data_IF_797107020258
#
_entry.id   IF_797107020258
#
_cell.length_a   1.000
_cell.length_b   1.000
_cell.length_c   1.000
_cell.angle_alpha   90.00
_cell.angle_beta   90.00
_cell.angle_gamma   90.00
#
_symmetry.space_group_name_H-M   'P 1'
#
loop_
_entity.id
_entity.type
_entity.pdbx_description
1 polymer ?
#
# COMPACT_ATOMS: atom_id res chain seq x y z
N UNK A 1 34.68 -96.85 -62.92
CA UNK A 1 34.68 -96.01 -62.43
C UNK A 1 34.09 -96.10 -61.03
N UNK A 2 34.94 -96.26 -59.98
CA UNK A 2 34.97 -95.27 -58.49
C UNK A 2 34.96 -96.34 -57.26
N UNK A 3 35.92 -97.24 -56.89
CA UNK A 3 36.26 -97.58 -55.70
C UNK A 3 36.32 -96.26 -55.02
N UNK A 4 36.04 -96.29 -53.53
CA UNK A 4 36.40 -95.78 -52.41
C UNK A 4 34.59 -96.00 -51.46
N UNK A 5 34.44 -97.16 -50.87
CA UNK A 5 33.75 -97.27 -49.57
C UNK A 5 33.73 -98.27 -48.87
N UNK A 6 35.03 -98.39 -48.49
CA UNK A 6 34.92 -99.52 -47.09
C UNK A 6 35.87 -99.71 -45.51
N UNK A 7 36.36 -98.20 -45.47
CA UNK A 7 36.93 -97.78 -44.52
C UNK A 7 36.52 -97.02 -43.70
N UNK A 8 35.23 -96.89 -43.48
CA UNK A 8 34.52 -95.70 -42.34
C UNK A 8 33.66 -96.01 -40.96
N UNK A 9 34.02 -97.47 -40.86
CA UNK A 9 32.57 -98.09 -40.30
C UNK A 9 33.21 -98.90 -39.07
N UNK A 10 34.71 -99.16 -38.90
CA UNK A 10 35.35 -99.11 -37.70
C UNK A 10 35.46 -98.13 -36.75
N UNK A 11 35.60 -96.76 -37.34
CA UNK A 11 36.15 -95.40 -36.58
C UNK A 11 35.02 -95.10 -36.45
N UNK A 12 33.73 -95.42 -36.25
CA UNK A 12 32.57 -94.73 -36.01
C UNK A 12 31.60 -95.25 -34.63
N UNK A 13 32.49 -96.64 -34.49
CA UNK A 13 32.12 -97.36 -33.19
C UNK A 13 32.94 -96.92 -32.01
N UNK A 14 34.89 -96.67 -32.40
CA UNK A 14 34.96 -95.92 -30.79
C UNK A 14 34.82 -94.80 -30.73
N UNK A 15 34.15 -93.81 -31.81
CA UNK A 15 33.83 -92.79 -31.50
C UNK A 15 33.01 -92.56 -30.31
N UNK A 16 31.44 -93.53 -30.46
CA UNK A 16 30.15 -93.67 -29.74
C UNK A 16 30.95 -94.19 -29.00
N UNK A 17 31.75 -94.87 -28.30
CA UNK A 17 32.05 -95.56 -27.11
C UNK A 17 32.73 -93.86 -25.74
N UNK A 18 33.47 -93.61 -26.67
CA UNK A 18 34.02 -91.99 -26.05
C UNK A 18 33.12 -91.08 -25.61
N UNK A 19 31.84 -90.62 -26.64
CA UNK A 19 30.87 -89.89 -26.55
C UNK A 19 30.16 -89.98 -24.97
N UNK A 20 29.26 -91.22 -25.31
CA UNK A 20 29.00 -92.15 -23.82
C UNK A 20 29.23 -92.18 -22.75
N UNK A 21 30.76 -92.11 -22.85
CA UNK A 21 31.12 -92.13 -21.15
C UNK A 21 31.68 -90.44 -21.07
N UNK A 22 31.87 -89.71 -21.70
CA UNK A 22 31.42 -88.29 -21.52
C UNK A 22 30.47 -87.77 -20.94
N UNK A 23 29.39 -88.02 -21.42
CA UNK A 23 28.27 -87.82 -21.21
C UNK A 23 27.72 -88.15 -19.73
N UNK A 24 28.09 -89.08 -19.89
CA UNK A 24 27.79 -89.81 -17.84
C UNK A 24 28.49 -89.42 -17.14
N UNK A 25 30.05 -89.29 -17.25
CA UNK A 25 30.41 -87.91 -16.32
C UNK A 25 30.11 -86.57 -16.34
N UNK A 26 29.87 -85.96 -17.48
CA UNK A 26 29.15 -84.61 -17.05
C UNK A 26 27.76 -84.60 -16.20
N UNK A 27 26.69 -85.55 -16.36
CA UNK A 27 25.54 -85.83 -16.08
C UNK A 27 25.75 -86.31 -14.53
N UNK A 28 26.66 -86.53 -13.98
CA UNK A 28 27.02 -87.02 -12.40
C UNK A 28 27.77 -85.80 -11.83
N UNK A 29 28.37 -84.60 -12.67
CA UNK A 29 28.60 -83.42 -11.85
C UNK A 29 27.76 -82.29 -11.99
N UNK A 30 26.69 -82.31 -13.21
CA UNK A 30 25.37 -81.47 -12.90
C UNK A 30 24.55 -81.98 -12.21
N UNK A 31 24.54 -82.89 -10.99
CA UNK A 31 23.65 -83.19 -10.20
C UNK A 31 24.16 -82.85 -9.25
N UNK A 32 24.27 -82.58 -8.47
CA UNK A 32 25.09 -81.88 -7.18
C UNK A 32 25.33 -80.41 -6.83
N UNK A 33 24.54 -79.67 -7.52
CA UNK A 33 24.22 -78.23 -7.57
C UNK A 33 22.83 -77.81 -7.52
N UNK A 34 22.15 -78.47 -7.34
CA UNK A 34 21.00 -77.25 -6.99
C UNK A 34 20.45 -77.52 -6.08
N UNK A 35 21.28 -76.90 -4.65
CA UNK A 35 20.81 -75.93 -3.68
C UNK A 35 19.95 -74.83 -4.62
N UNK A 36 18.81 -74.60 -4.63
CA UNK A 36 17.75 -73.48 -5.04
C UNK A 36 18.21 -72.70 -4.03
N UNK A 37 19.23 -71.82 -4.30
CA UNK A 37 19.52 -70.57 -3.33
C UNK A 37 17.77 -69.77 -3.78
N UNK A 38 16.83 -69.62 -2.62
CA UNK A 38 16.01 -68.86 -2.56
C UNK A 38 16.05 -67.48 -2.82
N UNK A 39 15.62 -66.52 -4.18
CA UNK A 39 15.72 -65.76 -4.51
C UNK A 39 15.97 -64.35 -2.67
N UNK A 40 17.48 -64.21 -2.71
CA UNK A 40 17.88 -62.63 -1.45
C UNK A 40 16.43 -61.72 -1.96
N UNK A 41 15.76 -61.76 -1.02
CA UNK A 41 14.90 -60.54 -1.02
C UNK A 41 15.62 -59.43 -0.80
N UNK A 42 15.37 -58.72 -2.22
CA UNK A 42 16.74 -57.55 -2.47
C UNK A 42 16.32 -56.85 -1.20
N UNK A 43 17.48 -56.38 -0.31
CA UNK A 43 17.45 -55.64 0.94
C UNK A 43 16.70 -53.88 0.18
N UNK A 44 15.51 -53.90 0.37
CA UNK A 44 14.92 -52.45 0.15
C UNK A 44 16.47 -51.70 0.60
N UNK A 45 16.48 -50.94 -0.45
CA UNK A 45 17.62 -49.62 -0.03
C UNK A 45 17.49 -48.73 0.83
N UNK A 46 18.05 -48.69 2.03
CA UNK A 46 17.66 -47.53 3.24
C UNK A 46 16.95 -46.73 2.93
N UNK A 47 15.84 -46.27 3.15
CA UNK A 47 15.10 -45.01 2.75
C UNK A 47 15.96 -44.17 3.23
N UNK A 48 15.96 -43.31 2.61
CA UNK A 48 16.74 -42.18 3.09
C UNK A 48 15.84 -40.52 3.76
N UNK A 49 16.48 -40.52 5.06
CA UNK A 49 15.87 -39.19 6.18
C UNK A 49 15.43 -38.00 5.33
N UNK A 50 14.48 -38.08 5.22
CA UNK A 50 13.96 -36.32 4.72
C UNK A 50 12.89 -35.77 5.25
N UNK A 51 12.97 -34.15 5.86
CA UNK A 51 12.16 -33.59 6.34
C UNK A 51 10.62 -33.45 5.33
N UNK A 52 9.88 -33.91 5.37
CA UNK A 52 8.46 -33.95 5.03
C UNK A 52 7.26 -32.54 5.73
N UNK A 53 6.86 -32.12 4.93
CA UNK A 53 5.72 -31.31 5.63
C UNK A 53 4.26 -31.38 4.64
N UNK A 54 2.91 -31.34 5.38
CA UNK A 54 1.79 -31.20 4.18
C UNK A 54 1.82 -29.65 3.69
N UNK A 55 1.35 -30.20 2.44
CA UNK A 55 1.26 -28.54 1.69
C UNK A 55 -0.12 -27.78 2.41
N UNK A 56 -0.05 -26.55 3.22
CA UNK A 56 -1.18 -25.86 3.12
C UNK A 56 -2.34 -25.11 2.47
N UNK A 57 -3.29 -25.18 2.85
CA UNK A 57 -4.09 -24.33 2.36
C UNK A 57 -4.78 -23.49 3.08
N UNK A 58 -4.28 -21.98 2.56
CA UNK A 58 -4.99 -20.90 3.65
C UNK A 58 -5.47 -19.63 2.92
N UNK A 59 -6.67 -18.95 3.30
CA UNK A 59 -6.93 -17.54 2.44
C UNK A 59 -5.78 -16.91 2.85
N UNK A 60 -5.63 -16.12 1.90
CA UNK A 60 -4.35 -14.98 1.38
C UNK A 60 -4.89 -13.93 1.23
N UNK A 61 -4.50 -12.79 1.48
CA UNK A 61 -3.84 -11.24 0.70
C UNK A 61 -2.34 -11.39 -0.42
N UNK A 62 -3.12 -11.23 -1.24
CA UNK A 62 -2.04 -11.17 -2.47
C UNK A 62 -1.81 -9.77 -1.81
N UNK A 63 -0.58 -9.36 -2.33
CA UNK A 63 0.34 -8.08 -2.37
C UNK A 63 0.89 -7.61 -3.09
N UNK A 64 0.38 -6.49 -4.07
CA UNK A 64 1.28 -5.97 -5.19
C UNK A 64 2.36 -4.58 -4.22
N UNK A 65 3.76 -4.94 -4.71
CA UNK A 65 4.81 -3.61 -4.89
C UNK A 65 5.01 -2.36 -5.20
N UNK A 66 4.50 -0.98 -4.93
CA UNK A 66 4.88 -0.08 -5.63
C UNK A 66 5.73 0.89 -4.83
N UNK A 67 6.09 1.57 -5.90
CA UNK A 67 7.19 2.76 -5.58
C UNK A 67 6.38 4.06 -5.44
N UNK A 68 5.97 4.90 -4.26
CA UNK A 68 5.22 6.49 -4.27
C UNK A 68 6.14 7.41 -3.58
N UNK A 69 5.77 8.59 -2.84
CA UNK A 69 5.83 9.45 -2.20
C UNK A 69 4.69 10.24 -1.10
N UNK A 70 5.60 10.37 -0.54
CA UNK A 70 4.25 10.92 0.76
C UNK A 70 4.01 12.29 0.67
N UNK A 71 2.74 12.34 0.38
CA UNK A 71 2.25 13.96 0.36
C UNK A 71 1.43 14.33 1.66
N UNK A 72 1.43 15.68 1.61
CA UNK A 72 0.75 16.28 2.49
C UNK A 72 -0.82 16.12 2.23
N UNK A 73 -2.13 16.41 2.89
CA UNK A 73 -3.16 16.15 2.66
C UNK A 73 -4.09 17.45 2.24
N UNK A 74 -3.30 18.89 2.94
CA UNK A 74 -3.45 20.30 2.52
C UNK A 74 -1.57 20.61 2.92
N UNK A 75 -1.78 21.33 1.71
CA UNK A 75 -0.46 22.39 1.38
C UNK A 75 -1.51 23.52 0.96
N UNK A 76 -0.58 24.70 1.75
CA UNK A 76 -0.92 26.44 1.88
C UNK A 76 -0.07 27.16 1.51
N UNK A 77 0.47 27.82 0.53
CA UNK A 77 1.28 29.10 0.58
C UNK A 77 0.68 29.95 1.08
N UNK A 78 1.12 30.73 2.43
CA UNK A 78 0.68 31.38 3.32
C UNK A 78 0.92 32.84 2.63
N UNK A 79 0.04 33.83 2.09
CA UNK A 79 0.39 35.22 1.54
C UNK A 79 -0.36 36.73 2.23
N UNK A 80 0.02 37.61 1.98
CA UNK A 80 -0.67 38.50 2.84
C UNK A 80 -2.35 38.79 1.85
N UNK A 81 -2.90 39.14 2.96
CA UNK A 81 -4.19 40.08 1.98
C UNK A 81 -4.68 41.55 2.10
N UNK A 82 -3.65 41.98 2.36
CA UNK A 82 -3.21 43.55 2.88
C UNK A 82 -1.89 43.70 2.66
N UNK A 83 -1.82 44.92 2.03
CA UNK A 83 -0.27 45.34 1.91
C UNK A 83 0.09 45.86 3.03
N UNK A 84 1.48 46.23 3.57
CA UNK A 84 2.01 46.98 4.34
C UNK A 84 3.54 46.17 5.20
N UNK A 85 4.04 46.59 6.14
CA UNK A 85 5.54 46.09 6.45
C UNK A 85 5.36 45.52 7.47
N UNK A 86 6.14 44.23 7.36
CA UNK A 86 5.58 43.21 8.34
C UNK A 86 6.42 43.23 9.66
N UNK A 87 5.50 43.54 10.88
CA UNK A 87 6.06 44.12 12.04
C UNK A 87 6.52 43.12 12.75
N UNK A 88 5.55 41.71 12.67
CA UNK A 88 6.16 40.48 13.66
C UNK A 88 5.80 39.44 12.93
N UNK A 89 6.85 38.53 13.28
CA UNK A 89 6.90 37.05 13.22
C UNK A 89 6.06 36.00 14.69
N UNK A 90 5.31 35.10 14.84
CA UNK A 90 5.17 35.21 15.91
C UNK A 90 4.78 33.50 16.27
N UNK A 91 6.13 32.60 14.86
CA UNK A 91 6.14 30.97 14.95
C UNK A 91 7.87 31.20 15.23
N UNK A 92 8.19 29.58 15.08
CA UNK A 92 9.41 29.42 14.63
C UNK A 92 9.31 28.58 13.73
N UNK A 93 10.55 28.63 12.67
CA UNK A 93 10.94 27.93 11.68
C UNK A 93 10.56 25.96 12.02
N UNK A 94 9.69 25.58 11.24
CA UNK A 94 9.48 24.00 11.40
C UNK A 94 8.22 23.80 12.65
N UNK A 95 7.97 24.89 13.03
CA UNK A 95 7.27 24.86 14.04
C UNK A 95 5.68 23.71 14.14
N UNK A 96 4.72 23.25 14.75
CA UNK A 96 4.07 23.21 14.96
C UNK A 96 2.56 24.12 15.50
N UNK A 97 1.81 24.16 14.10
CA UNK A 97 0.60 25.27 14.37
C UNK A 97 -0.82 24.56 14.22
N UNK A 98 -1.77 25.43 15.05
CA UNK A 98 -3.34 25.25 14.35
C UNK A 98 -4.29 26.39 13.78
N UNK A 99 -5.04 25.84 13.26
CA UNK A 99 -5.55 26.64 12.87
C UNK A 99 -6.07 27.49 13.68
N UNK A 100 -6.04 29.11 12.75
CA UNK A 100 -6.32 30.30 13.92
C UNK A 100 -5.13 30.86 14.56
N UNK A 101 -3.87 30.06 14.71
CA UNK A 101 -3.03 30.74 14.97
C UNK A 101 -2.07 32.08 14.14
N UNK A 102 -1.90 32.64 15.14
CA UNK A 102 -1.47 33.78 14.65
C UNK A 102 0.24 33.72 14.04
N UNK A 103 0.23 33.88 12.65
CA UNK A 103 2.00 33.53 12.49
C UNK A 103 2.77 35.20 11.68
N UNK A 104 2.01 35.78 11.17
CA UNK A 104 2.30 37.26 11.02
C UNK A 104 1.65 38.57 11.38
N UNK A 105 2.01 39.56 11.84
CA UNK A 105 1.31 40.88 11.80
C UNK A 105 2.11 41.52 10.98
N UNK A 106 1.08 42.45 9.80
CA UNK A 106 1.76 43.01 9.08
C UNK A 106 0.87 44.85 9.48
N UNK A 107 1.91 45.71 9.36
CA UNK A 107 1.46 47.14 10.15
C UNK A 107 -0.33 47.57 10.37
N UNK A 108 -0.66 47.60 11.21
CA UNK A 108 -1.96 47.54 11.65
C UNK A 108 -2.29 49.21 11.52
N UNK A 109 -1.26 50.08 11.58
CA UNK A 109 -1.89 51.18 11.96
C UNK A 109 -2.55 52.06 11.12
N UNK A 110 -2.08 52.30 9.61
CA UNK A 110 -2.61 52.70 8.20
C UNK A 110 -4.69 52.12 8.10
N UNK A 111 -4.62 50.73 9.02
CA UNK A 111 -6.05 50.24 8.62
C UNK A 111 -6.95 50.68 9.67
N UNK A 112 -6.27 50.82 10.76
CA UNK A 112 -6.88 51.15 12.13
C UNK A 112 -7.89 52.78 12.03
N UNK A 113 -6.69 53.47 11.43
CA UNK A 113 -7.02 54.68 10.70
C UNK A 113 -8.42 55.12 9.76
N UNK A 114 -8.34 54.09 9.05
CA UNK A 114 -9.50 53.63 8.03
C UNK A 114 -10.67 53.28 8.87
N UNK A 115 -10.36 52.58 9.78
CA UNK A 115 -11.49 51.95 10.43
C UNK A 115 -12.13 53.49 11.41
N UNK A 116 -11.18 53.96 12.14
CA UNK A 116 -11.90 55.08 12.62
C UNK A 116 -12.47 55.81 11.95
N UNK A 117 -11.85 56.63 10.65
CA UNK A 117 -12.52 57.28 9.76
C UNK A 117 -13.90 57.01 9.24
N UNK A 118 -14.03 55.23 8.85
CA UNK A 118 -15.35 54.74 8.14
C UNK A 118 -16.50 54.82 9.91
N UNK A 119 -15.80 54.61 10.85
CA UNK A 119 -16.88 54.48 12.44
C UNK A 119 -17.40 55.85 12.44
N UNK A 120 -16.49 57.01 12.02
CA UNK A 120 -16.92 58.43 12.10
C UNK A 120 -18.21 58.74 11.58
N UNK A 121 -18.00 58.13 9.71
CA UNK A 121 -19.28 58.31 8.66
C UNK A 121 -20.40 57.82 8.93
N UNK A 122 -20.39 56.28 10.01
CA UNK A 122 -21.59 55.89 10.34
C UNK A 122 -22.71 56.75 11.13
N UNK A 123 -21.79 57.13 12.21
CA UNK A 123 -22.46 57.94 13.07
C UNK A 123 -22.70 59.38 12.23
N UNK A 124 -22.03 59.75 11.39
CA UNK A 124 -22.94 61.40 10.29
C UNK A 124 -24.34 60.69 10.26
N UNK A 125 -24.19 59.49 9.00
CA UNK A 125 -24.89 59.29 8.53
C UNK A 125 -26.42 58.21 9.67
N UNK A 126 -26.14 58.12 10.33
CA UNK A 126 -26.80 57.88 11.35
C UNK A 126 -27.93 59.25 12.38
N UNK A 127 -27.08 60.11 12.59
CA UNK A 127 -27.75 61.29 12.18
C UNK A 127 -28.37 61.97 11.56
N UNK A 128 -28.10 62.32 10.34
CA UNK A 128 -29.04 62.29 9.12
C UNK A 128 -29.99 61.18 9.03
N UNK A 129 -30.19 60.21 9.15
CA UNK A 129 -31.72 58.80 8.74
C UNK A 129 -32.53 59.52 10.48
N UNK A 130 -31.83 59.71 11.71
CA UNK A 130 -32.36 60.13 13.07
C UNK A 130 -33.42 61.46 12.44
N UNK A 131 -32.88 62.33 11.81
CA UNK A 131 -33.36 63.57 11.56
C UNK A 131 -34.30 63.57 10.30
N UNK A 132 -33.84 63.28 9.40
CA UNK A 132 -35.35 62.50 8.33
C UNK A 132 -35.82 61.73 8.63
N UNK A 133 -36.01 60.71 9.15
CA UNK A 133 -36.93 59.81 10.01
C UNK A 133 -38.35 61.19 10.91
N UNK A 134 -37.95 61.48 11.72
CA UNK A 134 -38.48 62.79 12.13
C UNK A 134 -39.25 63.60 11.42
N UNK A 135 -38.18 63.84 10.43
CA UNK A 135 -39.60 65.28 9.70
C UNK A 135 -40.11 64.41 8.28
N UNK A 136 -39.95 63.44 8.27
CA UNK A 136 -40.63 62.33 7.58
C UNK A 136 -41.92 62.08 8.37
N UNK A 137 -41.89 61.24 9.72
CA UNK A 137 -42.85 61.08 10.67
C UNK A 137 -43.93 62.72 10.61
N UNK A 138 -43.49 63.32 10.83
CA UNK A 138 -44.10 64.95 11.29
C UNK A 138 -45.12 65.02 9.68
N UNK A 139 -43.98 64.81 8.79
CA UNK A 139 -44.82 65.01 7.52
C UNK A 139 -46.10 64.07 7.59
N UNK A 140 -45.75 62.70 7.64
CA UNK A 140 -46.87 62.14 7.68
C UNK A 140 -48.10 62.56 8.54
N UNK A 141 -48.03 63.26 9.69
CA UNK A 141 -49.19 63.27 10.51
C UNK A 141 -49.88 64.57 10.02
N UNK A 142 -49.05 65.65 9.50
CA UNK A 142 -49.61 67.10 8.60
C UNK A 142 -50.31 66.82 7.43
N UNK A 143 -49.78 65.45 6.62
CA UNK A 143 -50.47 64.99 5.74
C UNK A 143 -51.74 64.22 5.79
N UNK A 144 -51.78 63.54 6.84
CA UNK A 144 -52.97 63.36 7.33
C UNK A 144 -54.10 64.02 7.78
N UNK A 145 -53.94 65.29 8.33
CA UNK A 145 -54.78 66.34 8.48
C UNK A 145 -54.98 67.21 7.50
N UNK A 146 -54.54 66.76 6.27
CA UNK A 146 -54.03 67.63 5.05
C UNK A 146 -53.56 69.27 5.07
N UNK A 147 -52.86 68.87 6.08
CA UNK A 147 -51.89 70.90 6.07
C UNK A 147 -50.96 70.98 5.35
N UNK A 148 -50.61 69.72 4.93
CA UNK A 148 -49.00 69.98 3.77
C UNK A 148 -49.86 69.67 1.87
N UNK A 149 -48.99 70.13 0.94
CA UNK A 149 -48.90 69.38 -0.41
C UNK A 149 -48.46 68.24 -0.92
N UNK A 150 -48.88 67.47 -1.70
CA UNK A 150 -48.44 66.01 -1.71
C UNK A 150 -47.03 65.86 -2.02
N UNK A 151 -46.32 66.75 -3.19
CA UNK A 151 -45.15 66.92 -3.17
C UNK A 151 -44.25 67.38 -2.05
N UNK A 152 -44.66 67.94 -1.07
CA UNK A 152 -43.82 68.06 0.52
C UNK A 152 -43.46 66.83 0.95
N UNK A 153 -44.52 66.13 1.23
CA UNK A 153 -44.42 64.84 2.24
C UNK A 153 -43.48 63.91 0.76
N UNK A 154 -43.95 63.70 -0.29
CA UNK A 154 -43.22 62.98 -0.90
C UNK A 154 -41.54 63.23 -1.11
N UNK A 155 -41.45 64.59 -0.99
CA UNK A 155 -39.88 64.94 -0.59
C UNK A 155 -39.55 64.68 0.63
N UNK A 156 -40.25 64.35 1.82
CA UNK A 156 -39.41 64.15 3.12
C UNK A 156 -39.70 62.67 3.12
N UNK A 157 -40.01 61.81 2.28
CA UNK A 157 -40.37 60.41 2.46
C UNK A 157 -39.28 60.04 1.64
N UNK A 158 -38.68 60.41 0.23
CA UNK A 158 -37.64 60.04 -0.36
C UNK A 158 -36.64 60.77 0.43
N UNK A 159 -36.47 61.63 0.92
CA UNK A 159 -35.50 61.98 1.84
C UNK A 159 -34.47 61.03 3.56
N UNK A 160 -36.03 60.95 3.81
CA UNK A 160 -35.89 59.50 4.64
C UNK A 160 -35.02 58.42 3.37
N UNK A 161 -35.30 57.60 2.91
CA UNK A 161 -35.03 56.69 1.88
C UNK A 161 -33.65 57.06 1.71
N UNK A 162 -33.42 58.05 0.92
CA UNK A 162 -32.01 58.40 0.68
C UNK A 162 -30.82 58.71 2.44
N UNK A 163 -31.41 59.13 3.23
CA UNK A 163 -30.50 58.90 4.34
C UNK A 163 -30.35 57.42 5.10
N UNK A 164 -31.82 56.39 4.74
CA UNK A 164 -31.06 54.82 5.07
C UNK A 164 -30.30 54.52 3.91
N UNK A 165 -30.58 54.52 2.72
CA UNK A 165 -29.46 54.26 1.92
C UNK A 165 -28.09 54.55 1.96
N UNK A 166 -27.55 55.91 2.26
CA UNK A 166 -26.44 56.36 2.78
C UNK A 166 -26.20 55.97 4.26
N UNK A 167 -26.64 55.31 5.21
CA UNK A 167 -26.23 55.04 6.16
C UNK A 167 -26.37 53.50 5.97
N UNK A 168 -26.74 52.91 5.50
CA UNK A 168 -26.35 51.33 4.74
C UNK A 168 -25.36 51.25 4.08
N UNK A 169 -24.96 52.26 2.93
CA UNK A 169 -23.34 52.56 2.45
C UNK A 169 -22.47 52.72 3.61
N UNK A 170 -22.77 53.82 4.33
CA UNK A 170 -21.27 53.75 5.30
C UNK A 170 -21.05 52.65 6.19
N UNK A 171 -22.31 51.94 6.47
CA UNK A 171 -21.75 50.61 6.92
C UNK A 171 -21.06 49.49 6.39
N UNK A 172 -21.34 49.21 5.39
CA UNK A 172 -20.66 48.53 4.32
C UNK A 172 -19.37 48.98 4.14
N UNK A 173 -19.34 50.00 4.16
CA UNK A 173 -17.57 50.75 4.03
C UNK A 173 -16.93 50.63 5.52
N UNK A 174 -17.74 50.37 6.49
CA UNK A 174 -16.96 50.12 7.74
C UNK A 174 -17.13 49.02 8.07
N UNK A 175 -17.84 47.80 7.39
CA UNK A 175 -17.24 46.32 7.57
C UNK A 175 -16.03 45.91 7.00
N UNK A 176 -15.77 46.52 5.61
CA UNK A 176 -14.71 46.41 4.61
C UNK A 176 -13.93 47.09 5.45
N UNK A 177 -13.67 48.12 6.21
CA UNK A 177 -12.61 48.84 6.43
C UNK A 177 -11.80 47.79 7.83
N UNK A 178 -13.12 47.15 8.64
CA UNK A 178 -12.81 46.51 9.97
C UNK A 178 -12.63 44.69 9.29
N UNK A 179 -13.19 44.22 7.67
CA UNK A 179 -12.14 43.34 7.37
C UNK A 179 -10.72 43.08 6.94
N UNK A 180 -10.40 44.44 6.20
CA UNK A 180 -8.86 44.78 6.10
C UNK A 180 -8.05 45.29 7.09
N UNK A 181 -8.11 45.45 7.86
CA UNK A 181 -7.71 45.51 9.60
C UNK A 181 -7.64 44.03 10.37
N UNK A 182 -8.17 43.34 9.84
CA UNK A 182 -8.52 41.75 10.10
C UNK A 182 -7.49 41.14 9.59
N UNK A 183 -7.29 41.36 8.42
CA UNK A 183 -6.50 41.11 6.96
C UNK A 183 -5.03 41.16 7.84
N UNK A 184 -4.50 42.33 8.81
CA UNK A 184 -3.29 42.53 8.96
C UNK A 184 -2.62 41.68 9.85
N UNK A 185 -3.29 40.76 10.37
CA UNK A 185 -3.15 39.48 11.23
C UNK A 185 -3.34 38.13 10.26
N UNK A 186 -2.11 37.83 9.75
CA UNK A 186 -2.01 36.46 9.07
C UNK A 186 -2.25 35.34 9.74
N UNK A 187 -3.17 34.59 9.47
CA UNK A 187 -3.53 33.69 10.89
C UNK A 187 -2.92 31.76 9.85
N UNK A 188 -2.98 31.17 10.65
CA UNK A 188 -2.75 29.70 9.88
C UNK A 188 -4.39 29.20 9.26
N UNK A 189 -4.58 29.16 8.49
CA UNK A 189 -5.40 28.69 7.88
C UNK A 189 -5.98 27.03 7.62
N UNK A 190 -5.01 26.60 8.33
CA UNK A 190 -4.90 24.82 8.44
C UNK A 190 -4.20 24.81 9.99
N UNK A 191 -4.31 23.49 10.34
CA UNK A 191 -3.08 23.13 10.95
C UNK A 191 -2.23 22.43 10.96
N UNK A 192 -0.71 22.41 10.79
CA UNK A 192 0.43 21.48 10.75
C UNK A 192 1.72 22.25 10.96
N UNK A 193 2.55 21.91 10.10
CA UNK A 193 4.04 22.27 10.48
C UNK A 193 3.96 23.40 9.68
N UNK A 194 4.77 24.60 9.94
CA UNK A 194 5.06 26.24 9.35
C UNK A 194 6.54 25.17 8.69
N UNK A 195 6.79 26.14 7.41
CA UNK A 195 7.74 26.17 6.65
C UNK A 195 9.28 27.15 6.90
N UNK A 196 9.99 27.48 6.31
CA UNK A 196 11.00 28.81 6.65
C UNK A 196 10.20 29.98 6.52
N UNK A 197 11.02 31.25 7.55
CA UNK A 197 10.39 32.37 7.04
C UNK A 197 10.68 33.36 5.83
N UNK A 198 10.40 33.07 4.47
CA UNK A 198 10.50 33.76 3.66
C UNK A 198 10.51 35.22 3.46
N UNK A 199 9.61 36.27 4.33
CA UNK A 199 10.12 37.53 4.42
C UNK A 199 10.27 37.60 5.64
N UNK A 200 10.92 38.46 5.89
CA UNK A 200 11.70 38.81 7.74
C UNK A 200 11.01 40.17 8.05
N UNK A 201 11.26 40.38 9.60
CA UNK A 201 10.37 41.78 10.13
C UNK A 201 10.75 42.92 9.35
N UNK A 202 10.39 43.87 8.93
CA UNK A 202 10.93 45.34 8.29
C UNK A 202 10.22 45.17 6.83
N UNK A 203 10.34 44.44 6.12
CA UNK A 203 10.11 44.21 4.91
C UNK A 203 8.96 44.61 4.16
N UNK A 204 8.33 45.29 3.74
CA UNK A 204 7.09 45.91 2.57
C UNK A 204 6.58 44.44 1.84
N UNK A 205 5.40 43.93 2.17
CA UNK A 205 4.56 43.09 0.95
C UNK A 205 3.87 43.38 0.85
N UNK A 206 2.95 43.49 -0.89
CA UNK A 206 1.98 43.47 -1.30
C UNK A 206 1.08 42.94 -1.19
N UNK A 207 -0.62 42.71 -2.02
CA UNK A 207 -1.62 41.83 -1.55
C UNK A 207 -1.87 41.69 -3.25
N UNK A 208 -2.18 41.17 -3.52
CA UNK A 208 -3.29 40.53 -4.71
C UNK A 208 -2.35 39.60 -5.52
N UNK A 209 -2.06 39.51 -7.16
CA UNK A 209 -1.74 39.00 -7.65
C UNK A 209 -0.42 39.29 -7.73
N UNK A 210 0.65 38.22 -7.89
CA UNK A 210 1.66 37.74 -7.30
C UNK A 210 2.45 38.49 -5.75
N UNK A 211 1.62 38.54 -4.74
CA UNK A 211 1.88 38.83 -3.51
C UNK A 211 3.02 37.46 -3.15
N UNK A 212 3.83 37.92 -2.39
CA UNK A 212 4.89 37.14 -1.84
C UNK A 212 4.60 36.07 -1.03
N UNK A 213 4.98 35.08 -1.02
CA UNK A 213 4.52 33.60 -0.17
C UNK A 213 5.37 34.33 1.38
N UNK A 214 4.89 34.26 2.33
CA UNK A 214 5.48 34.67 3.57
C UNK A 214 6.32 33.51 4.08
N UNK A 215 5.40 31.93 4.01
CA UNK A 215 6.09 30.67 4.84
C UNK A 215 4.51 29.64 3.82
N UNK A 216 5.31 28.66 4.00
CA UNK A 216 4.49 27.46 3.66
C UNK A 216 4.18 26.30 4.73
N UNK A 217 2.49 26.18 4.53
CA UNK A 217 2.02 25.37 5.64
C UNK A 217 1.62 24.30 5.14
N UNK A 218 2.02 23.12 5.79
CA UNK A 218 1.88 21.38 5.78
C UNK A 218 1.13 20.75 6.42
N UNK A 219 0.03 20.50 6.17
CA UNK A 219 -0.62 19.34 6.88
C UNK A 219 -0.22 17.94 7.61
N UNK A 220 0.17 17.51 8.97
CA UNK A 220 1.38 16.22 9.17
C UNK A 220 0.30 15.13 9.43
N UNK A 221 -0.76 15.13 10.07
CA UNK A 221 -2.11 13.75 10.06
C UNK A 221 -3.01 14.39 9.56
N UNK A 222 -3.78 13.67 9.18
CA UNK A 222 -3.12 12.20 7.88
C UNK A 222 -2.61 12.69 7.23
N UNK A 223 -1.22 11.86 6.28
CA UNK A 223 -0.37 11.66 5.12
C UNK A 223 -1.27 11.34 3.75
N UNK A 224 -0.77 11.61 3.17
CA UNK A 224 -0.78 10.42 1.54
C UNK A 224 0.10 9.84 1.24
N UNK A 225 -0.04 8.91 0.79
CA UNK A 225 1.36 8.20 -0.42
C UNK A 225 0.39 7.87 -1.39
N UNK A 226 1.27 8.59 -2.68
CA UNK A 226 0.74 8.56 -3.93
C UNK A 226 1.41 7.67 -4.39
N UNK A 227 0.95 6.71 -5.59
CA UNK A 227 1.96 5.91 -6.51
C UNK A 227 1.10 5.61 -7.47
N UNK A 228 1.90 4.94 -8.72
CA UNK A 228 1.02 4.76 -9.74
C UNK A 228 1.30 3.50 -9.96
N UNK A 229 0.46 2.79 -10.22
CA UNK A 229 -0.51 1.11 -10.26
C UNK A 229 -0.73 0.92 -11.35
N UNK A 230 -0.44 -0.22 -12.28
CA UNK A 230 -0.58 -1.12 -13.38
C UNK A 230 -1.89 -0.94 -13.45
N UNK A 231 -2.53 -0.62 -14.37
CA UNK A 231 -4.27 -0.06 -15.24
C UNK A 231 -4.72 -2.10 -15.04
N UNK A 232 -4.10 -2.76 -15.18
CA UNK A 232 -4.63 -3.86 -14.71
C UNK A 232 -4.67 -4.65 -13.15
N UNK A 233 -3.53 -4.30 -12.53
CA UNK A 233 -3.90 -4.54 -11.20
C UNK A 233 -5.12 -3.62 -10.52
N UNK A 234 -5.52 -2.60 -11.27
CA UNK A 234 -6.31 -1.55 -10.63
C UNK A 234 -7.73 -2.02 -11.63
N UNK A 235 -8.22 -2.71 -12.58
CA UNK A 235 -8.95 -3.11 -13.11
C UNK A 235 -9.43 -4.32 -12.10
N UNK A 236 -8.61 -5.23 -12.36
CA UNK A 236 -8.24 -6.30 -11.48
C UNK A 236 -9.11 -6.01 -9.76
N UNK A 237 -8.67 -5.25 -9.08
CA UNK A 237 -9.17 -4.61 -7.96
C UNK A 237 -10.46 -4.11 -8.01
N UNK A 238 -10.89 -3.22 -8.85
CA UNK A 238 -12.40 -3.06 -8.81
C UNK A 238 -13.24 -4.21 -9.19
N UNK A 239 -12.97 -4.62 -10.47
CA UNK A 239 -13.20 -6.06 -10.61
C UNK A 239 -14.07 -7.04 -9.49
N UNK A 240 -12.99 -7.07 -8.42
CA UNK A 240 -13.22 -7.66 -7.05
C UNK A 240 -14.30 -7.31 -6.21
N UNK A 241 -13.84 -5.79 -6.16
CA UNK A 241 -15.13 -5.04 -5.20
C UNK A 241 -16.61 -5.05 -5.98
N UNK A 242 -16.64 -5.01 -7.37
CA UNK A 242 -17.86 -4.77 -7.70
C UNK A 242 -18.28 -6.14 -7.53
N UNK A 243 -18.19 -7.62 -7.66
CA UNK A 243 -18.60 -8.78 -7.13
C UNK A 243 -18.75 -8.79 -5.60
N UNK A 244 -18.40 -8.32 -4.68
CA UNK A 244 -18.34 -7.73 -3.44
C UNK A 244 -19.77 -6.69 -2.61
N UNK A 245 -19.99 -5.79 -4.01
CA UNK A 245 -20.81 -4.54 -3.37
C UNK A 245 -21.75 -4.50 -3.11
N UNK A 246 -22.63 -5.88 -3.14
CA UNK A 246 -23.94 -5.47 -2.02
C UNK A 246 -24.77 -4.14 -2.05
N UNK A 247 -24.61 -3.38 -2.90
CA UNK A 247 -25.13 -2.14 -2.65
C UNK A 247 -24.37 -0.94 -2.20
N UNK A 248 -23.41 -1.04 -2.16
CA UNK A 248 -22.42 -0.43 -1.14
C UNK A 248 -21.87 0.79 -2.29
N UNK A 249 -21.96 2.11 -2.12
CA UNK A 249 -21.02 2.88 -3.08
C UNK A 249 -19.23 2.71 -3.57
N UNK A 250 -18.94 2.85 -4.36
CA UNK A 250 -17.91 2.56 -4.89
C UNK A 250 -16.31 2.82 -4.02
N UNK A 251 -16.51 3.92 -3.27
CA UNK A 251 -16.17 4.73 -2.70
C UNK A 251 -15.76 4.12 -1.02
N UNK A 252 -16.84 3.57 -0.98
CA UNK A 252 -16.66 2.94 0.79
C UNK A 252 -15.71 1.95 0.62
N UNK A 253 -16.13 0.69 -0.76
CA UNK A 253 -15.35 -0.34 -1.09
C UNK A 253 -13.76 -0.11 -1.68
N UNK A 254 -13.99 0.87 -1.96
CA UNK A 254 -12.30 1.36 -2.12
C UNK A 254 -11.38 1.72 -0.61
N UNK A 255 -11.85 1.89 0.15
CA UNK A 255 -11.78 2.33 1.61
C UNK A 255 -11.26 1.24 1.90
N UNK A 256 -11.73 -0.07 1.81
CA UNK A 256 -11.85 -1.59 2.25
C UNK A 256 -10.38 -2.08 1.39
N UNK A 257 -9.78 -1.81 0.56
CA UNK A 257 -8.71 -2.22 0.30
C UNK A 257 -6.97 -1.67 1.33
N UNK A 258 -6.63 -2.77 1.62
CA UNK A 258 -5.38 -2.52 2.88
C UNK A 258 -4.35 -2.43 2.14
N UNK A 259 -3.51 -1.04 2.83
CA UNK A 259 -2.66 -0.63 1.97
C UNK A 259 -1.52 -0.88 3.23
N UNK A 260 -0.05 -1.55 2.74
CA UNK A 260 0.60 -1.03 3.60
C UNK A 260 2.38 -0.34 3.39
N UNK A 261 3.07 0.58 4.47
CA UNK A 261 3.97 1.28 3.78
C UNK A 261 5.16 1.44 4.46
N UNK A 262 6.22 1.58 3.79
CA UNK A 262 7.78 1.09 4.61
C UNK A 262 8.37 2.39 4.44
N UNK A 263 8.86 3.63 4.73
CA UNK A 263 10.16 4.60 4.22
C UNK A 263 11.65 3.96 4.41
N UNK A 264 12.71 4.71 4.20
CA UNK A 264 13.73 4.37 3.95
C UNK A 264 14.20 3.91 4.83
N UNK A 265 13.61 4.50 6.08
CA UNK A 265 14.94 4.03 7.81
C UNK A 265 13.46 2.70 8.51
N UNK A 266 12.96 2.29 7.95
CA UNK A 266 11.93 1.28 8.57
C UNK A 266 12.16 -0.05 7.98
N UNK A 267 12.36 -1.00 8.33
CA UNK A 267 12.60 -2.16 8.22
C UNK A 267 11.50 -3.04 7.74
N UNK A 268 11.01 -3.14 6.44
CA UNK A 268 9.50 -4.06 6.10
C UNK A 268 8.60 -2.64 6.01
N UNK A 269 7.43 -2.77 6.15
CA UNK A 269 6.28 -1.98 5.93
C UNK A 269 5.57 -2.10 6.97
N UNK A 270 6.23 -0.92 7.82
CA UNK A 270 5.34 -1.24 9.59
C UNK A 270 4.13 -0.39 9.43
N UNK A 271 3.81 0.70 8.41
CA UNK A 271 3.23 1.65 8.48
C UNK A 271 1.33 1.06 7.61
N UNK A 272 0.31 0.61 8.13
CA UNK A 272 -0.98 0.06 7.63
C UNK A 272 -2.37 1.63 7.53
N UNK A 273 -2.28 1.44 6.61
CA UNK A 273 -3.50 2.27 5.64
C UNK A 273 -4.48 1.82 5.10
N UNK A 274 -5.40 2.25 3.93
CA UNK A 274 -6.49 2.03 3.31
C UNK A 274 -6.10 3.10 2.34
N UNK A 275 -6.63 2.65 0.92
CA UNK A 275 -6.95 2.93 -0.56
C UNK A 275 -7.74 3.99 -0.26
N UNK A 276 -7.50 5.81 -0.73
CA UNK A 276 -8.31 6.64 -0.55
C UNK A 276 -8.65 7.04 -1.95
N UNK A 277 -8.58 7.09 -2.90
CA UNK A 277 -8.63 7.56 -4.15
C UNK A 277 -7.80 6.55 -5.17
N UNK A 278 -8.59 6.18 -6.16
CA UNK A 278 -8.05 5.79 -7.42
C UNK A 278 -8.49 6.60 -8.33
N UNK A 279 -7.52 7.59 -9.50
CA UNK A 279 -7.47 8.74 -10.44
C UNK A 279 -8.59 7.93 -11.62
N UNK A 280 -9.47 8.64 -11.87
CA UNK A 280 -10.34 8.56 -13.07
C UNK A 280 -9.36 8.33 -14.61
N UNK A 281 -8.48 8.43 -14.35
CA UNK A 281 -7.95 8.97 -16.00
C UNK A 281 -6.48 7.69 -15.71
N UNK A 282 -6.03 6.91 -16.59
CA UNK A 282 -4.88 6.46 -17.08
C UNK A 282 -4.01 7.16 -17.92
N UNK A 283 -2.56 7.24 -17.58
CA UNK A 283 -1.96 7.90 -17.91
C UNK A 283 -1.80 7.07 -19.32
N UNK A 284 -1.67 7.95 -20.55
CA UNK A 284 -1.29 7.14 -21.89
C UNK A 284 0.50 6.41 -22.18
N UNK A 285 0.82 7.05 -21.38
CA UNK A 285 2.33 6.94 -21.65
C UNK A 285 2.98 5.71 -21.33
N UNK A 286 2.54 5.50 -19.89
CA UNK A 286 2.96 4.54 -18.98
C UNK A 286 1.82 3.42 -18.76
N UNK A 287 0.60 3.66 -18.68
CA UNK A 287 -0.06 2.59 -19.15
C UNK A 287 -0.60 2.57 -17.19
N UNK A 288 -0.48 3.32 -16.45
CA UNK A 288 -1.00 3.85 -15.15
C UNK A 288 -1.71 4.47 -14.69
N UNK A 289 -2.20 3.90 -13.67
CA UNK A 289 -3.73 5.22 -12.81
C UNK A 289 -2.56 5.56 -11.17
N UNK A 290 -3.01 6.41 -11.10
CA UNK A 290 -2.53 7.18 -9.83
C UNK A 290 -3.56 6.97 -8.90
N UNK A 291 -2.98 6.63 -8.24
CA UNK A 291 -3.54 6.11 -6.45
C UNK A 291 -2.87 6.02 -5.68
N UNK A 292 -3.86 6.59 -4.38
CA UNK A 292 -3.79 7.24 -3.42
C UNK A 292 -4.28 6.93 -2.39
N UNK A 293 -3.01 6.29 -1.22
CA UNK A 293 -3.58 5.63 0.18
C UNK A 293 -3.64 6.73 1.52
N UNK A 294 -4.55 6.30 2.62
CA UNK A 294 -3.89 7.46 3.59
C UNK A 294 -3.46 6.84 4.35
N UNK A 295 -2.40 7.28 5.70
CA UNK A 295 -2.08 6.87 6.85
C UNK A 295 -1.86 7.77 7.82
N UNK A 296 -2.14 7.31 9.27
CA UNK A 296 -1.86 8.07 10.41
C UNK A 296 -0.32 8.80 10.27
N UNK A 297 -0.14 9.54 10.95
CA UNK A 297 1.04 9.82 11.38
C UNK A 297 0.91 10.81 12.63
N UNK A 298 0.22 10.32 13.82
CA UNK A 298 0.06 11.05 14.79
C UNK A 298 1.56 11.47 15.29
N UNK A 299 2.31 10.89 15.40
CA UNK A 299 4.01 10.82 15.66
C UNK A 299 4.81 12.16 15.03
N UNK A 300 4.04 12.89 14.02
CA UNK A 300 4.73 13.34 13.22
C UNK A 300 6.43 13.09 11.91
N UNK A 301 6.45 11.78 12.32
CA UNK A 301 8.14 10.94 11.72
C UNK A 301 7.72 11.18 10.35
N UNK A 302 6.48 11.21 9.86
CA UNK A 302 6.48 10.89 8.06
C UNK A 302 6.29 12.81 7.91
N UNK A 303 7.31 12.56 6.85
CA UNK A 303 7.29 14.28 6.03
C UNK A 303 6.94 14.16 4.46
N UNK A 304 6.49 15.02 3.83
CA UNK A 304 5.95 15.17 2.51
C UNK A 304 7.18 15.07 1.67
N UNK A 305 7.08 14.03 0.97
CA UNK A 305 8.11 14.54 -0.18
C UNK A 305 9.05 13.04 0.06
N UNK A 306 9.05 12.47 1.44
CA UNK A 306 9.62 11.26 1.37
C UNK A 306 9.13 10.01 0.19
N UNK A 307 10.48 9.61 0.14
CA UNK A 307 10.03 7.87 -0.54
C UNK A 307 9.69 6.85 0.07
N UNK A 308 8.40 6.39 -0.65
CA UNK A 308 7.79 5.21 0.31
C UNK A 308 7.60 3.62 -0.41
N UNK A 309 8.03 3.34 0.03
CA UNK A 309 7.89 1.73 -0.61
C UNK A 309 6.16 1.20 -0.37
N UNK A 310 5.13 0.79 -0.96
CA UNK A 310 3.81 0.81 -1.26
C UNK A 310 3.54 -0.61 -1.60
N UNK A 311 2.73 -1.58 -0.15
CA UNK A 311 2.31 -2.90 -0.47
C UNK A 311 0.36 -2.52 -0.83
N UNK A 312 0.12 -2.74 -1.83
CA UNK A 312 -1.32 -2.81 -2.07
C UNK A 312 -1.94 -4.38 -1.99
N UNK A 313 -2.78 -4.47 -1.06
CA UNK A 313 -3.53 -5.80 -0.90
C UNK A 313 -4.83 -6.09 -1.76
N UNK A 314 -4.75 -6.81 -2.25
CA UNK A 314 -6.22 -7.19 -3.23
C UNK A 314 -7.17 -7.56 -2.50
N UNK A 315 -8.51 -6.99 -2.83
CA UNK A 315 -9.92 -6.64 -2.25
C UNK A 315 -9.88 -7.77 -1.73
N UNK A 316 -9.80 -9.43 -2.06
CA UNK A 316 -10.63 -10.49 -1.78
C UNK A 316 -9.37 -11.30 -1.85
N UNK A 317 -9.44 -12.20 -0.01
CA UNK A 317 -8.58 -12.98 0.20
C UNK A 317 -8.84 -14.45 -1.10
N UNK A 318 -7.87 -14.93 -1.32
CA UNK A 318 -7.90 -16.30 -2.35
C UNK A 318 -7.20 -17.40 -1.95
N UNK A 319 -8.10 -18.56 -1.47
CA UNK A 319 -7.58 -19.76 -0.92
C UNK A 319 -6.27 -19.94 -1.62
N UNK A 320 -4.92 -20.07 -1.39
CA UNK A 320 -3.97 -20.36 -1.74
C UNK A 320 -3.10 -21.42 -1.33
N UNK A 321 -2.94 -22.55 -1.82
CA UNK A 321 -2.02 -23.71 -1.85
C UNK A 321 -0.11 -22.94 -1.30
N UNK A 322 0.18 -23.41 -0.27
CA UNK A 322 1.47 -22.49 0.45
C UNK A 322 2.58 -23.89 0.40
N UNK A 323 3.31 -23.58 0.20
CA UNK A 323 4.61 -24.47 0.56
C UNK A 323 5.77 -23.81 1.04
N UNK A 324 6.73 -24.21 1.48
CA UNK A 324 8.35 -23.51 2.08
C UNK A 324 9.05 -23.64 0.68
N UNK A 325 9.28 -22.24 0.30
CA UNK A 325 10.49 -22.14 -0.44
C UNK A 325 11.88 -23.24 -1.04
N UNK A 326 11.81 -23.58 0.27
CA UNK A 326 12.98 -25.12 0.56
C UNK A 326 12.58 -26.11 -0.41
N UNK A 327 11.10 -26.57 -0.24
CA UNK A 327 10.54 -27.59 -0.75
C UNK A 327 10.70 -27.59 -2.16
N UNK A 328 11.36 -26.61 -2.76
CA UNK A 328 10.99 -26.32 -4.31
C UNK A 328 12.38 -26.38 -4.98
N UNK A 329 12.57 -27.21 -5.79
CA UNK A 329 13.86 -27.34 -6.88
C UNK A 329 14.06 -27.11 -7.98
N UNK A 330 15.06 -26.58 -8.49
CA UNK A 330 14.97 -26.62 -9.91
C UNK A 330 15.71 -26.74 -10.50
N UNK A 331 15.33 -27.62 -11.74
CA UNK A 331 15.50 -28.06 -13.16
C UNK A 331 15.34 -27.89 -14.20
N UNK A 332 16.93 -27.27 -14.85
CA UNK A 332 16.68 -26.35 -15.85
C UNK A 332 16.34 -25.03 -15.41
N UNK A 333 14.51 -24.66 -16.28
CA UNK A 333 13.89 -23.64 -16.47
C UNK A 333 12.47 -24.05 -15.93
N UNK A 334 12.44 -25.69 -15.32
CA UNK A 334 11.17 -25.41 -14.68
C UNK A 334 11.35 -25.74 -12.67
N UNK A 335 10.24 -25.08 -12.22
CA UNK A 335 10.41 -25.18 -10.66
C UNK A 335 9.75 -27.05 -10.65
N UNK A 336 10.22 -27.76 -9.67
CA UNK A 336 9.43 -28.94 -8.94
C UNK A 336 9.33 -29.08 -8.05
N UNK A 337 8.79 -29.65 -7.15
CA UNK A 337 8.81 -30.42 -5.67
C UNK A 337 8.87 -31.92 -5.44
N UNK A 338 9.37 -32.83 -5.02
CA UNK A 338 8.89 -34.11 -4.52
C UNK A 338 7.97 -34.59 -4.27
N UNK A 339 6.96 -34.94 -4.15
CA UNK A 339 5.72 -35.17 -3.27
C UNK A 339 6.03 -36.79 -2.96
N UNK A 340 5.76 -37.21 -1.76
CA UNK A 340 5.67 -38.48 -1.23
C UNK A 340 4.15 -38.70 -1.20
N UNK A 341 4.18 -40.48 -1.86
CA UNK A 341 3.09 -41.24 -2.46
C UNK A 341 3.12 -42.25 -1.30
N UNK A 342 1.96 -42.72 -1.05
CA UNK A 342 1.24 -43.85 0.17
C UNK A 342 2.37 -44.60 0.01
N UNK A 343 3.35 -45.24 -0.73
CA UNK A 343 4.39 -46.00 -0.79
C UNK A 343 5.78 -45.54 -0.44
N UNK A 344 5.79 -44.11 0.47
CA UNK A 344 6.87 -42.83 0.80
C UNK A 344 7.78 -42.96 -0.53
N UNK A 345 7.68 -43.42 -2.02
CA UNK A 345 8.28 -42.79 -3.25
C UNK A 345 8.14 -41.59 -3.05
N UNK A 346 9.58 -40.91 -3.32
CA UNK A 346 9.32 -39.38 -3.91
C UNK A 346 8.85 -39.21 -5.41
N UNK A 347 7.93 -38.52 -5.69
CA UNK A 347 7.12 -38.53 -7.33
C UNK A 347 7.97 -37.00 -7.55
N UNK A 348 8.49 -36.75 -9.08
CA UNK A 348 8.90 -35.54 -9.62
C UNK A 348 7.35 -35.08 -9.78
N UNK A 349 7.40 -33.39 -9.16
CA UNK A 349 5.75 -32.96 -9.76
C UNK A 349 6.32 -31.14 -10.37
N UNK A 350 6.41 -31.36 -11.49
CA UNK A 350 6.50 -29.34 -11.66
C UNK A 350 5.43 -28.66 -11.29
N UNK A 351 5.68 -27.37 -11.08
CA UNK A 351 4.67 -26.70 -9.83
C UNK A 351 4.88 -25.19 -10.87
N UNK A 352 3.90 -24.64 -10.70
CA UNK A 352 3.83 -22.76 -11.19
C UNK A 352 3.96 -22.11 -9.56
N UNK A 353 5.09 -21.41 -9.42
CA UNK A 353 5.25 -20.45 -8.49
C UNK A 353 4.47 -19.36 -8.68
N UNK A 354 3.76 -18.72 -7.37
CA UNK A 354 3.25 -17.52 -7.25
C UNK A 354 4.16 -16.43 -6.33
N UNK A 355 3.54 -15.23 -5.79
CA UNK A 355 4.43 -14.73 -4.80
C UNK A 355 4.22 -15.41 -3.42
N UNK A 356 5.66 -14.49 -2.90
CA UNK A 356 5.96 -15.67 -1.68
C UNK A 356 4.91 -14.49 -0.87
N UNK A 357 4.04 -14.93 0.42
CA UNK A 357 3.43 -14.65 1.33
C UNK A 357 3.48 -15.25 2.65
N UNK A 358 4.01 -14.41 4.28
CA UNK A 358 4.44 -14.94 4.89
C UNK A 358 5.32 -15.63 5.39
N UNK A 359 6.21 -15.74 4.30
CA UNK A 359 7.67 -16.42 4.57
C UNK A 359 7.20 -18.14 3.68
N UNK A 360 6.01 -18.03 2.80
CA UNK A 360 5.89 -18.78 2.18
C UNK A 360 5.80 -18.66 1.09
N UNK A 361 5.68 -19.63 0.02
CA UNK A 361 5.31 -19.53 -1.49
C UNK A 361 3.93 -19.92 -2.19
N UNK A 362 3.64 -19.17 -2.94
CA UNK A 362 2.55 -19.96 -3.27
C UNK A 362 2.35 -20.65 -4.72
N UNK A 363 1.54 -21.54 -4.52
CA UNK A 363 1.69 -22.73 -5.53
C UNK A 363 0.46 -22.33 -6.57
N UNK A 364 0.30 -22.10 -7.92
CA UNK A 364 -0.72 -21.55 -8.58
C UNK A 364 -1.32 -23.02 -9.26
N UNK A 365 -0.63 -24.01 -9.38
CA UNK A 365 -0.95 -24.89 -10.28
C UNK A 365 0.49 -26.13 -9.89
N UNK A 366 0.01 -27.34 -9.50
CA UNK A 366 0.78 -28.98 -9.76
C UNK A 366 0.72 -29.24 -8.43
N UNK A 367 0.16 -28.79 -7.41
CA UNK A 367 0.14 -29.47 -5.84
C UNK A 367 -1.49 -29.53 -5.65
N UNK A 368 -1.81 -29.87 -4.49
CA UNK A 368 -3.43 -30.29 -3.66
C UNK A 368 -2.89 -30.46 -2.02
N UNK A 369 -4.25 -29.18 -2.17
CA UNK A 369 -3.83 -29.27 -0.50
C UNK A 369 -3.89 -30.97 0.50
N UNK A 370 -3.26 -30.65 1.76
CA UNK A 370 -2.98 -31.83 1.98
C UNK A 370 -1.75 -33.02 1.65
N UNK A 371 -1.32 -33.07 0.00
CA UNK A 371 -0.54 -33.25 0.21
C UNK A 371 0.58 -33.31 0.83
N UNK A 372 1.72 -34.44 1.10
CA UNK A 372 3.41 -34.77 1.94
C UNK A 372 4.30 -34.09 1.02
N UNK A 373 4.74 -33.10 0.59
CA UNK A 373 6.37 -32.33 0.05
C UNK A 373 7.85 -32.98 0.96
N UNK A 374 8.76 -32.78 -0.08
CA UNK A 374 10.04 -33.12 0.91
C UNK A 374 10.53 -31.15 1.08
N UNK A 375 10.60 -31.22 2.41
CA UNK A 375 11.09 -29.48 2.43
C UNK A 375 12.67 -29.80 2.47
N UNK A 376 13.37 -30.68 3.50
CA UNK A 376 14.61 -30.53 3.28
C UNK A 376 15.54 -32.10 2.88
N UNK A 377 16.45 -32.54 1.71
CA UNK A 377 16.83 -33.12 1.82
C UNK A 377 16.46 -33.40 0.15
N UNK A 378 16.43 -32.71 -0.57
CA UNK A 378 15.88 -32.19 -1.89
C UNK A 378 17.40 -32.79 -3.16
N UNK A 379 18.46 -32.63 -2.56
CA UNK A 379 19.75 -33.08 -3.13
C UNK A 379 19.94 -34.25 -2.51
N UNK A 380 19.84 -35.21 -2.22
CA UNK A 380 19.90 -36.31 -1.80
C UNK A 380 18.54 -37.32 -2.13
N UNK A 381 17.94 -36.77 -2.95
CA UNK A 381 16.67 -38.09 -3.11
C UNK A 381 16.27 -37.61 -4.76
N UNK A 382 16.62 -39.26 -4.99
CA UNK A 382 16.05 -38.82 -6.49
C UNK A 382 14.81 -38.85 -6.57
N UNK A 383 14.25 -39.09 -8.12
CA UNK A 383 12.42 -39.28 -8.36
C UNK A 383 12.40 -41.25 -8.17
N UNK A 384 11.41 -41.57 -7.47
CA UNK A 384 11.33 -43.12 -7.21
C UNK A 384 12.00 -43.81 -6.21
N UNK A 385 12.94 -42.99 -5.42
CA UNK A 385 13.65 -43.60 -4.07
C UNK A 385 12.46 -43.37 -2.94
N UNK A 386 12.64 -44.54 -2.40
CA UNK A 386 12.02 -44.61 -1.06
C UNK A 386 12.37 -44.03 -0.05
N UNK A 387 11.84 -43.24 0.38
CA UNK A 387 12.30 -41.95 1.80
C UNK A 387 11.44 -42.24 2.90
N UNK A 388 11.95 -42.06 4.15
CA UNK A 388 12.11 -42.02 5.60
C UNK A 388 11.63 -40.11 5.59
N UNK A 389 10.19 -40.20 5.81
CA UNK A 389 10.07 -38.96 6.05
C UNK A 389 9.86 -38.40 7.60
N UNK A 390 10.28 -37.79 8.48
CA UNK A 390 10.16 -37.03 9.32
C UNK A 390 9.80 -35.69 9.58
N UNK A 391 8.25 -35.71 9.79
CA UNK A 391 7.18 -34.52 9.65
C UNK A 391 7.80 -33.65 10.13
N UNK A 392 7.83 -32.20 9.70
CA UNK A 392 8.05 -30.98 10.04
C UNK A 392 7.08 -29.98 9.67
N UNK A 393 6.48 -28.87 10.54
CA UNK A 393 5.73 -27.77 10.15
C UNK A 393 6.19 -27.39 9.22
N UNK A 394 5.44 -26.96 8.05
CA UNK A 394 5.87 -25.95 6.84
C UNK A 394 6.30 -25.02 6.43
N UNK A 395 5.65 -24.03 8.02
CA UNK A 395 6.23 -22.68 8.07
C UNK A 395 7.56 -22.86 9.39
N UNK A 396 7.81 -23.82 9.65
CA UNK A 396 9.62 -23.61 10.32
C UNK A 396 10.37 -23.27 9.46
N UNK A 397 10.88 -21.80 10.21
CA UNK A 397 11.84 -20.84 10.10
C UNK A 397 13.05 -21.86 10.57
N UNK A 398 14.13 -21.46 9.12
CA UNK A 398 15.37 -22.80 9.89
C UNK A 398 15.81 -22.65 11.20
N UNK A 399 15.71 -23.50 11.97
CA UNK A 399 16.51 -23.45 13.05
C UNK A 399 18.13 -23.89 12.53
N UNK A 400 18.85 -22.72 12.47
CA UNK A 400 20.32 -23.17 11.88
C UNK A 400 20.56 -24.06 12.55
N UNK A 401 20.89 -25.04 11.94
CA UNK A 401 21.70 -26.52 12.55
C UNK A 401 23.08 -25.95 12.57
N UNK A 402 23.28 -25.32 13.93
CA UNK A 402 24.43 -25.58 14.90
C UNK A 402 24.57 -26.91 15.19
N UNK A 403 25.79 -27.59 14.37
CA UNK A 403 26.26 -28.88 15.01
C UNK A 403 26.81 -28.69 16.22
N UNK A 404 26.71 -28.16 17.40
CA UNK A 404 27.41 -28.07 18.59
C UNK A 404 26.87 -28.48 19.69
N UNK A 405 26.80 -30.24 19.40
CA UNK A 405 26.77 -30.60 20.85
C UNK A 405 26.89 -29.91 22.16
N UNK A 406 25.87 -29.73 22.85
CA UNK A 406 25.78 -29.63 24.19
C UNK A 406 26.34 -30.43 25.02
N UNK A 407 27.82 -30.18 24.56
CA UNK A 407 29.04 -31.04 25.99
C UNK A 407 28.32 -30.66 27.16
N UNK A 408 27.87 -31.39 27.84
CA UNK A 408 27.61 -31.42 29.23
C UNK A 408 28.97 -31.47 30.64
N UNK A 409 28.76 -30.29 30.57
CA UNK A 409 29.64 -30.01 31.57
C UNK A 409 29.63 -30.51 33.24
N UNK A 410 30.40 -31.44 33.81
CA UNK A 410 30.50 -32.03 35.14
C UNK A 410 30.58 -30.97 36.05
N UNK A 411 29.54 -30.99 36.60
CA UNK A 411 29.89 -30.07 38.42
C UNK A 411 30.96 -30.63 39.39
N UNK A 412 31.78 -30.28 39.42
CA UNK A 412 32.74 -30.03 41.12
C UNK A 412 32.38 -29.29 41.55
#
# INVERSE_FOLDING_TARGET
>A
MNEHSKLSNRRRWAAAGVAAAVIATTAAMLGLSSHAEAPAAQAAAPAVPVSAAQVLQQDVTLWNEFSGRLEAVQRVDVQPRVSGAVQAVHFKEGALVRAGDLLFTVDPAPYVAEVDRAEAQVVAAKARMAYTQSESERATRLWDERAIAQKEYDERVNARREADANLRAAQAALQTAKLNLGYTQVKAPVSGRVGRIEVTVGNLVSSGAGAPVLTTLVSVDPMYASFDADEQIVAQALQGLQSASQGRSTRALIETIPVQMGVGTSGGTPYVGHLQLIDNQVDAKSGTVRVRAVFGNVDGTLMAGQFARIRMGQPQTTQAVLINERAVGTDQSKKFVLVIGADNKAEYREVQLGAPVDGLRVVTSGLKAGERIVVNGLQRVRPGVVVAPQDVPMDAKAELADGRGAAKQPTV
#
